data_IF_810200271929
#
_entry.id   IF_810200271929
#
_cell.length_a   1.000
_cell.length_b   1.000
_cell.length_c   1.000
_cell.angle_alpha   90.00
_cell.angle_beta   90.00
_cell.angle_gamma   90.00
#
_symmetry.space_group_name_H-M   'P 1'
#
loop_
_entity.id
_entity.type
_entity.pdbx_description
1 polymer ?
#
# COMPACT_ATOMS: atom_id res chain seq x y z
N UNK A 1 13.87 9.76 -2.90
CA UNK A 1 13.75 7.99 -2.73
C UNK A 1 13.87 7.54 -1.33
N UNK A 2 13.95 8.18 -0.05
CA UNK A 2 14.24 7.76 1.35
C UNK A 2 12.57 7.34 1.69
N UNK A 3 12.06 9.21 1.59
CA UNK A 3 10.61 9.42 1.61
C UNK A 3 9.30 8.14 1.26
N UNK A 4 10.06 8.06 -0.22
CA UNK A 4 8.97 6.53 -0.67
C UNK A 4 9.12 5.68 0.15
N UNK A 5 10.44 5.29 0.29
CA UNK A 5 10.60 3.58 1.17
C UNK A 5 10.03 3.92 2.52
N UNK A 6 10.56 4.90 3.60
CA UNK A 6 9.41 5.21 4.64
C UNK A 6 8.21 5.14 4.15
N UNK A 7 7.60 5.39 3.48
CA UNK A 7 5.91 5.48 2.89
C UNK A 7 5.74 4.14 2.58
N UNK A 8 6.90 3.53 2.03
CA UNK A 8 6.15 1.87 1.79
C UNK A 8 6.24 1.15 2.58
N UNK A 9 7.15 0.94 4.40
CA UNK A 9 7.30 0.15 4.92
C UNK A 9 6.26 0.77 5.70
N UNK A 10 5.63 1.66 5.97
CA UNK A 10 4.24 1.82 7.07
C UNK A 10 3.68 1.78 6.04
N UNK A 11 2.96 1.54 4.56
CA UNK A 11 2.25 1.29 4.41
C UNK A 11 1.61 -0.68 4.00
N UNK A 12 2.52 -1.17 4.28
CA UNK A 12 3.06 -2.45 4.60
C UNK A 12 3.12 -3.11 5.64
N UNK A 13 3.56 -2.55 6.80
CA UNK A 13 3.61 -3.19 8.40
C UNK A 13 2.70 -2.28 9.13
N UNK A 14 2.06 -1.17 8.45
CA UNK A 14 0.58 -0.51 9.30
C UNK A 14 -0.45 -0.21 8.34
N UNK A 15 -0.95 -1.14 7.66
CA UNK A 15 -2.08 -0.84 6.64
C UNK A 15 -2.98 0.15 7.32
N UNK A 16 -3.60 -0.01 8.38
CA UNK A 16 -4.37 0.69 9.45
C UNK A 16 -4.49 2.43 9.04
N UNK A 17 -3.28 2.68 8.88
CA UNK A 17 -2.82 4.28 8.18
C UNK A 17 -3.53 4.39 7.56
N UNK A 18 -4.01 4.17 6.70
CA UNK A 18 -5.14 4.66 5.12
C UNK A 18 -6.57 4.72 5.89
N UNK A 19 -6.70 4.47 7.22
CA UNK A 19 -8.14 4.60 7.37
C UNK A 19 -8.23 6.11 8.23
N UNK A 20 -7.02 6.26 8.51
CA UNK A 20 -6.91 7.81 9.16
C UNK A 20 -6.26 8.78 8.07
N UNK A 21 -5.46 8.37 7.10
CA UNK A 21 -5.47 9.16 6.18
C UNK A 21 -6.01 9.65 4.72
N UNK A 22 -7.33 8.77 4.85
CA UNK A 22 -8.45 8.97 4.10
C UNK A 22 -9.32 9.56 4.42
N UNK A 23 -9.52 10.07 5.75
CA UNK A 23 -10.68 11.04 6.01
C UNK A 23 -10.54 12.70 5.64
N UNK A 24 -11.60 13.05 4.97
CA UNK A 24 -11.49 14.64 4.28
C UNK A 24 -11.86 15.29 5.41
N UNK A 25 -12.53 15.25 6.53
CA UNK A 25 -12.94 16.44 7.26
C UNK A 25 -13.57 15.51 8.36
N UNK A 26 -13.36 16.24 9.59
CA UNK A 26 -13.42 15.37 11.09
C UNK A 26 -13.64 16.78 12.14
N UNK A 27 -14.75 16.42 12.72
CA UNK A 27 -15.05 17.29 14.10
C UNK A 27 -14.19 16.92 15.21
N UNK A 28 -13.91 17.89 15.97
CA UNK A 28 -13.01 17.06 17.12
C UNK A 28 -14.25 18.52 17.79
N UNK A 29 -14.16 17.65 19.80
CA UNK A 29 -14.34 18.39 20.37
C UNK A 29 -13.55 19.08 21.31
N UNK A 30 -13.12 20.66 21.30
CA UNK A 30 -11.86 20.93 21.93
C UNK A 30 -11.95 21.60 23.18
N UNK A 31 -11.33 20.97 24.04
CA UNK A 31 -11.93 21.47 25.12
C UNK A 31 -10.86 22.54 26.06
N UNK A 32 -11.36 23.63 26.64
CA UNK A 32 -10.32 24.70 27.18
C UNK A 32 -10.86 24.85 28.63
N UNK A 33 -10.39 25.63 29.60
CA UNK A 33 -10.77 26.39 30.57
C UNK A 33 -11.53 27.23 30.83
N UNK A 34 -12.24 27.81 29.29
CA UNK A 34 -13.39 28.37 28.72
C UNK A 34 -14.64 27.81 28.27
N UNK A 35 -14.42 26.23 28.08
CA UNK A 35 -15.71 25.36 28.09
C UNK A 35 -15.31 24.86 26.95
N UNK A 36 -16.30 24.27 26.14
CA UNK A 36 -16.00 23.26 24.78
C UNK A 36 -16.90 23.70 23.55
N UNK A 37 -15.87 23.58 22.98
CA UNK A 37 -16.17 24.19 21.51
C UNK A 37 -15.92 23.27 20.11
N UNK A 38 -16.71 22.71 19.40
CA UNK A 38 -16.22 22.23 18.24
C UNK A 38 -15.33 22.50 17.09
N UNK A 39 -14.78 22.53 16.78
CA UNK A 39 -13.57 22.89 15.86
C UNK A 39 -13.07 21.62 14.40
N UNK A 40 -13.51 22.04 13.85
CA UNK A 40 -13.55 21.38 12.39
C UNK A 40 -12.34 21.27 12.09
N UNK A 41 -11.90 19.96 11.46
CA UNK A 41 -10.86 19.53 10.72
C UNK A 41 -10.79 19.30 9.30
N UNK A 42 -9.86 19.75 8.38
CA UNK A 42 -9.88 19.37 7.11
C UNK A 42 -8.88 18.87 6.40
N UNK A 43 -8.76 17.88 5.63
CA UNK A 43 -7.36 17.52 5.18
C UNK A 43 -6.54 18.16 4.26
N UNK A 44 -5.37 18.34 4.39
CA UNK A 44 -4.55 19.23 3.66
C UNK A 44 -4.08 18.87 2.56
N UNK A 45 -4.47 17.10 2.38
CA UNK A 45 -4.15 16.21 1.29
C UNK A 45 -5.11 16.30 0.40
N UNK A 46 -5.43 17.54 -0.54
CA UNK A 46 -6.47 17.55 -1.51
C UNK A 46 -6.57 16.43 -2.49
N UNK A 47 -5.57 15.96 -2.70
CA UNK A 47 -5.70 14.26 -3.56
C UNK A 47 -6.83 12.88 -2.94
N UNK A 48 -7.23 13.39 -1.96
CA UNK A 48 -7.75 12.23 -1.29
C UNK A 48 -9.03 12.75 -1.31
N UNK A 49 -10.06 13.85 -2.27
CA UNK A 49 -10.79 14.45 -2.40
C UNK A 49 -11.01 14.21 -4.05
N UNK A 50 -9.64 13.69 -5.14
CA UNK A 50 -10.58 14.80 -6.51
C UNK A 50 -8.96 13.74 -7.13
N UNK A 51 -8.80 12.62 -6.78
CA UNK A 51 -7.52 11.84 -7.64
C UNK A 51 -8.71 10.32 -7.06
N UNK A 52 -8.96 10.03 -8.16
CA UNK A 52 -9.47 8.50 -7.87
C UNK A 52 -8.38 7.26 -7.39
N UNK A 53 -8.91 6.90 -5.87
CA UNK A 53 -7.73 6.00 -6.02
C UNK A 53 -6.89 6.37 -4.47
N UNK A 54 -7.10 7.70 -4.35
CA UNK A 54 -5.64 8.57 -3.42
C UNK A 54 -6.25 7.62 -2.45
N UNK A 55 -5.26 6.81 -1.35
CA UNK A 55 -5.32 6.95 -0.10
C UNK A 55 -3.97 7.57 0.97
N UNK A 56 -3.79 8.86 0.44
CA UNK A 56 -2.79 9.34 1.75
C UNK A 56 -1.73 9.89 1.02
N UNK A 57 -0.31 10.31 1.29
CA UNK A 57 0.03 9.72 2.72
C UNK A 57 -0.12 11.43 3.64
N UNK A 58 1.16 11.73 3.47
CA UNK A 58 1.58 12.98 4.12
C UNK A 58 2.09 14.54 3.20
N UNK A 59 1.38 15.35 3.18
CA UNK A 59 1.45 16.90 3.22
C UNK A 59 2.67 17.74 4.51
N UNK A 60 3.64 18.13 3.64
CA UNK A 60 4.38 19.36 4.54
C UNK A 60 4.45 20.58 3.73
N UNK A 61 5.11 21.22 4.67
CA UNK A 61 5.52 22.90 3.17
C UNK A 61 6.59 23.27 4.65
N UNK A 62 7.60 24.36 4.00
CA UNK A 62 8.18 25.46 4.89
C UNK A 62 8.87 25.83 4.15
N UNK A 63 9.46 27.39 4.80
CA UNK A 63 9.59 28.37 3.34
C UNK A 63 10.87 27.70 2.31
N UNK A 64 11.73 27.10 3.19
CA UNK A 64 13.11 26.59 2.74
C UNK A 64 12.39 24.91 2.04
N UNK A 65 11.42 24.07 2.29
CA UNK A 65 11.49 22.66 1.78
C UNK A 65 10.24 23.41 0.58
N UNK A 66 9.82 24.26 0.40
CA UNK A 66 8.25 24.42 -0.23
C UNK A 66 7.33 23.55 -0.16
N UNK A 67 6.76 23.14 -1.18
CA UNK A 67 5.43 22.20 -0.72
C UNK A 67 5.39 21.11 -1.13
N UNK A 68 5.66 19.97 -0.40
CA UNK A 68 5.96 18.78 -0.19
C UNK A 68 4.93 17.51 0.08
N UNK A 69 4.83 16.80 -0.72
CA UNK A 69 3.68 15.66 -0.92
C UNK A 69 4.39 14.09 -1.09
N UNK A 70 4.19 13.10 -0.25
CA UNK A 70 3.94 11.82 -0.56
C UNK A 70 2.63 11.23 -0.90
N UNK A 71 2.62 10.87 -1.30
CA UNK A 71 0.77 11.03 -1.87
C UNK A 71 1.22 9.21 -2.29
N UNK A 72 -0.15 8.59 -2.65
CA UNK A 72 -0.24 6.77 -2.63
C UNK A 72 -1.94 6.98 -3.10
N UNK A 73 -1.78 5.72 -3.61
CA UNK A 73 -2.94 5.96 -4.53
C UNK A 73 -3.20 3.98 -4.84
N UNK A 74 -4.43 3.69 -5.12
CA UNK A 74 -4.30 2.22 -5.15
C UNK A 74 -5.50 1.70 -6.88
N UNK A 75 -5.11 1.24 -7.57
CA UNK A 75 -6.26 1.20 -8.42
C UNK A 75 -6.05 0.01 -8.99
N UNK A 76 -7.07 -1.17 -9.69
CA UNK A 76 -7.05 -2.43 -9.89
C UNK A 76 -6.13 -3.55 -8.92
N UNK A 77 -5.82 -3.55 -7.50
CA UNK A 77 -5.02 -3.94 -7.33
C UNK A 77 -3.70 -3.49 -7.43
N UNK A 78 -3.49 -2.33 -7.66
CA UNK A 78 -1.93 -1.92 -7.99
C UNK A 78 -2.12 -0.34 -6.61
N UNK A 79 -1.05 -1.04 -6.28
CA UNK A 79 -0.67 0.59 -5.40
C UNK A 79 0.84 1.39 -5.54
N UNK A 80 0.72 2.73 -5.79
CA UNK A 80 1.74 3.13 -6.07
C UNK A 80 2.17 4.42 -4.94
N UNK A 81 3.52 4.63 -4.63
CA UNK A 81 4.08 5.76 -4.15
C UNK A 81 4.23 6.64 -5.10
N UNK A 82 3.74 8.16 -4.71
CA UNK A 82 4.57 9.46 -5.48
C UNK A 82 5.37 10.76 -4.45
N UNK A 83 6.17 10.83 -4.58
CA UNK A 83 7.02 11.72 -3.27
C UNK A 83 7.73 13.35 -4.80
N UNK A 84 6.61 14.04 -4.23
CA UNK A 84 7.44 15.27 -4.76
C UNK A 84 7.76 16.47 -3.57
N UNK A 85 8.68 17.19 -4.04
CA UNK A 85 9.41 18.03 -3.04
C UNK A 85 10.20 19.57 -3.78
N UNK A 86 10.27 20.44 -2.92
CA UNK A 86 9.81 22.11 -3.38
C UNK A 86 9.23 22.31 -4.39
N UNK A 87 7.78 22.55 -4.41
CA UNK A 87 6.68 22.44 -5.68
C UNK A 87 6.57 24.18 -4.79
N UNK A 88 6.01 24.95 -5.76
CA UNK A 88 6.24 26.31 -6.06
C UNK A 88 4.53 26.57 -4.78
N UNK A 89 3.71 25.43 -4.69
CA UNK A 89 2.72 25.69 -4.51
C UNK A 89 1.97 24.88 -4.03
N UNK A 90 0.58 24.51 -2.95
CA UNK A 90 -0.22 23.76 -3.02
C UNK A 90 -0.79 22.87 -4.20
N UNK A 91 -1.04 23.40 -4.86
CA UNK A 91 -1.66 23.11 -6.29
C UNK A 91 -0.50 22.21 -7.17
N UNK A 92 0.58 22.79 -7.22
CA UNK A 92 1.63 22.04 -7.72
C UNK A 92 2.04 20.99 -7.24
N UNK A 93 1.84 20.83 -6.36
CA UNK A 93 2.42 19.46 -5.63
C UNK A 93 0.98 18.43 -5.69
N UNK A 94 0.32 18.59 -5.87
CA UNK A 94 -0.72 17.82 -6.33
C UNK A 94 -1.12 17.70 -7.54
N UNK A 95 -0.96 18.31 -8.81
CA UNK A 95 -0.83 18.29 -9.68
C UNK A 95 0.46 17.29 -10.42
N UNK A 96 2.08 17.46 -9.75
CA UNK A 96 2.87 16.90 -9.60
C UNK A 96 2.74 15.62 -9.27
N UNK A 97 2.19 15.25 -8.41
CA UNK A 97 1.89 13.40 -7.46
C UNK A 97 0.80 13.10 -8.89
N UNK A 98 -0.15 13.85 -9.37
CA UNK A 98 -1.16 13.38 -9.95
C UNK A 98 -0.95 12.16 -11.31
N UNK A 99 0.37 13.55 -11.99
CA UNK A 99 0.84 12.90 -13.31
C UNK A 99 1.71 11.69 -12.92
N UNK A 100 2.76 11.46 -11.76
CA UNK A 100 3.31 10.83 -11.64
C UNK A 100 2.50 9.54 -11.14
N UNK A 101 1.92 9.41 -11.02
CA UNK A 101 1.00 8.18 -10.32
C UNK A 101 -0.15 8.47 -11.63
N UNK A 102 -1.07 8.97 -12.72
CA UNK A 102 -1.03 8.75 -14.02
C UNK A 102 0.10 7.53 -14.36
N UNK A 103 1.29 8.44 -14.63
CA UNK A 103 2.14 7.63 -15.36
C UNK A 103 2.68 6.27 -14.87
N UNK A 104 2.87 6.10 -14.12
CA UNK A 104 3.17 4.94 -12.95
C UNK A 104 1.91 4.02 -13.15
N UNK A 105 0.32 3.89 -13.14
CA UNK A 105 -0.70 3.69 -13.66
C UNK A 105 -0.58 3.05 -15.11
N UNK A 106 -0.42 3.92 -16.10
CA UNK A 106 -0.16 3.53 -17.31
C UNK A 106 0.91 2.54 -17.82
N UNK A 107 1.91 2.54 -16.90
CA UNK A 107 2.99 1.74 -17.01
C UNK A 107 2.63 -0.26 -16.08
N UNK A 108 2.47 0.31 -15.29
CA UNK A 108 2.18 -0.79 -14.32
C UNK A 108 1.51 -1.86 -14.83
N UNK A 109 1.46 -2.92 -14.65
CA UNK A 109 0.76 -4.14 -14.80
C UNK A 109 0.77 -5.44 -13.61
N UNK A 110 -0.57 -6.02 -13.20
CA UNK A 110 -0.56 -6.62 -12.06
C UNK A 110 -0.47 -8.21 -12.48
N UNK A 111 0.41 -8.56 -12.46
CA UNK A 111 0.24 -10.29 -12.42
C UNK A 111 -0.10 -11.19 -11.53
N UNK A 112 -1.36 -11.96 -11.45
CA UNK A 112 -2.36 -12.64 -10.54
C UNK A 112 -1.46 -13.87 -10.83
N UNK A 113 -1.44 -15.07 -10.24
CA UNK A 113 -0.81 -16.36 -11.08
C UNK A 113 -1.79 -17.60 -11.22
N UNK A 114 -2.41 -17.26 -12.65
CA UNK A 114 -4.05 -18.30 -12.59
C UNK A 114 -4.33 -19.99 -12.39
N UNK A 115 -1.95 -19.92 -12.45
CA UNK A 115 -2.27 -21.59 -11.80
C UNK A 115 -1.26 -22.15 -11.16
N UNK A 116 -1.66 -21.72 -9.42
CA UNK A 116 -0.35 -22.22 -8.90
C UNK A 116 -0.50 -23.89 -9.04
N UNK A 117 0.88 -24.46 -8.34
CA UNK A 117 1.08 -26.00 -8.62
C UNK A 117 0.19 -26.47 -7.70
N UNK A 118 0.38 -27.47 -7.82
CA UNK A 118 -0.76 -28.59 -7.04
C UNK A 118 -0.26 -28.95 -5.37
N UNK A 119 -0.94 -28.74 -4.41
CA UNK A 119 0.33 -29.16 -3.26
C UNK A 119 0.02 -30.58 -2.93
N UNK A 120 1.11 -31.22 -2.40
CA UNK A 120 0.99 -32.18 -1.83
C UNK A 120 0.54 -32.74 -0.16
N UNK A 121 -0.15 -32.97 0.42
CA UNK A 121 -0.07 -33.02 1.84
C UNK A 121 1.41 -33.60 2.43
N UNK A 122 1.72 -32.89 3.38
CA UNK A 122 2.92 -33.14 4.17
C UNK A 122 2.90 -34.49 5.49
N UNK A 123 3.85 -35.06 5.41
CA UNK A 123 3.48 -36.09 6.22
C UNK A 123 4.01 -35.63 8.21
N UNK A 124 3.56 -36.44 8.75
CA UNK A 124 3.76 -35.94 10.43
C UNK A 124 4.18 -36.76 10.82
N UNK A 125 5.43 -37.23 11.60
CA UNK A 125 6.21 -37.80 12.32
C UNK A 125 5.83 -37.97 13.71
N UNK A 126 5.63 -38.97 14.68
CA UNK A 126 5.06 -38.63 16.72
C UNK A 126 4.12 -38.00 16.57
N UNK A 127 3.24 -37.68 15.47
CA UNK A 127 1.42 -37.22 15.57
C UNK A 127 0.50 -38.44 15.76
N UNK A 128 -0.77 -37.98 16.47
CA UNK A 128 -1.71 -38.62 16.03
C UNK A 128 -2.30 -38.68 14.46
N UNK A 129 -2.02 -37.65 13.28
CA UNK A 129 -2.31 -37.41 12.55
C UNK A 129 -1.10 -37.61 11.65
N UNK A 130 -1.20 -38.52 10.37
CA UNK A 130 -0.20 -38.81 10.00
C UNK A 130 0.13 -37.92 8.35
N UNK A 131 -0.74 -37.19 8.17
CA UNK A 131 -0.18 -36.06 7.33
C UNK A 131 -1.10 -34.91 7.60
N UNK A 132 -0.59 -33.82 7.08
CA UNK A 132 -1.35 -32.20 7.42
C UNK A 132 -1.43 -31.96 5.79
N UNK A 133 -2.50 -31.35 5.61
CA UNK A 133 -3.13 -30.86 3.90
C UNK A 133 -2.47 -29.69 4.14
N UNK A 134 -2.16 -29.14 2.70
CA UNK A 134 -1.24 -28.01 2.68
C UNK A 134 -2.53 -26.78 1.60
N UNK A 135 -2.65 -25.35 2.06
CA UNK A 135 -3.26 -24.63 1.19
C UNK A 135 -2.40 -23.64 1.09
N UNK A 136 -2.36 -23.04 -0.04
CA UNK A 136 -2.17 -21.14 -0.36
C UNK A 136 -2.76 -20.20 0.64
N UNK A 137 -2.11 -19.39 1.29
CA UNK A 137 -2.90 -18.46 2.34
C UNK A 137 -3.48 -17.48 0.99
N UNK A 138 -2.86 -16.88 0.26
CA UNK A 138 -3.36 -15.97 -0.64
C UNK A 138 -2.29 -16.70 -1.89
N UNK A 139 -3.35 -15.80 -2.84
CA UNK A 139 -2.61 -15.98 -4.96
C UNK A 139 -1.54 -14.69 -4.84
N UNK A 140 -0.56 -15.71 -5.44
CA UNK A 140 0.75 -14.98 -5.92
C UNK A 140 0.41 -13.63 -6.77
N UNK A 141 0.55 -12.97 -6.48
CA UNK A 141 0.40 -11.78 -7.31
C UNK A 141 1.68 -10.90 -7.35
N UNK A 142 2.25 -10.25 -8.81
CA UNK A 142 3.31 -9.25 -8.84
C UNK A 142 3.42 -8.34 -9.38
N UNK A 143 3.26 -7.02 -9.16
CA UNK A 143 3.43 -5.91 -9.81
C UNK A 143 4.43 -5.46 -10.65
N UNK A 144 4.61 -5.31 -12.05
CA UNK A 144 6.08 -5.05 -12.73
C UNK A 144 5.53 -3.66 -13.77
N UNK A 145 6.35 -2.74 -14.38
CA UNK A 145 6.06 -1.94 -15.36
C UNK A 145 6.83 -2.49 -16.73
N UNK A 146 6.23 -1.63 -17.75
CA UNK A 146 6.28 -2.82 -19.24
C UNK A 146 5.48 -3.57 -19.47
N UNK A 147 6.41 -4.52 -20.37
CA UNK A 147 5.86 -4.86 -21.30
C UNK A 147 6.65 -6.43 -20.24
N UNK A 148 6.34 -7.20 -19.80
CA UNK A 148 6.62 -8.92 -19.31
C UNK A 148 6.10 -9.71 -19.90
N UNK A 149 6.70 -11.16 -20.27
CA UNK A 149 6.50 -12.37 -20.59
C UNK A 149 6.26 -13.22 -19.82
N UNK A 150 5.39 -13.64 -19.58
CA UNK A 150 4.35 -14.28 -18.58
C UNK A 150 4.25 -15.86 -18.91
N UNK A 151 4.87 -16.00 -20.01
CA UNK A 151 5.01 -17.61 -20.54
C UNK A 151 6.36 -17.87 -19.91
N UNK A 152 7.06 -16.98 -19.42
CA UNK A 152 8.47 -17.40 -18.87
C UNK A 152 8.79 -17.59 -17.59
N UNK A 153 7.29 -17.36 -17.26
CA UNK A 153 7.37 -17.21 -15.28
C UNK A 153 7.70 -18.88 -14.63
N UNK A 154 8.79 -19.15 -14.22
CA UNK A 154 9.32 -20.32 -13.73
C UNK A 154 8.69 -20.16 -12.25
N UNK A 155 8.29 -21.48 -11.69
CA UNK A 155 7.66 -22.13 -10.74
C UNK A 155 8.29 -22.70 -10.16
N UNK A 156 8.50 -22.34 -8.11
CA UNK A 156 9.11 -23.43 -7.70
C UNK A 156 8.85 -23.44 -6.86
N UNK A 157 8.38 -24.69 -6.16
CA UNK A 157 7.40 -24.85 -4.90
C UNK A 157 8.12 -26.06 -3.73
N UNK A 158 8.57 -24.34 -2.62
CA UNK A 158 9.56 -24.98 -1.54
C UNK A 158 9.14 -25.31 -0.16
N UNK A 159 9.18 -26.45 0.39
CA UNK A 159 8.61 -26.72 1.54
C UNK A 159 8.98 -27.83 2.35
N UNK A 160 8.57 -27.85 3.64
CA UNK A 160 9.26 -28.79 4.89
C UNK A 160 8.69 -30.70 4.07
N UNK A 161 9.94 -31.40 3.83
CA UNK A 161 9.47 -32.66 3.28
C UNK A 161 8.59 -33.41 4.51
N UNK A 162 9.06 -32.95 6.08
CA UNK A 162 8.19 -33.73 7.03
C UNK A 162 7.74 -32.74 8.12
N UNK A 163 7.00 -32.69 9.10
CA UNK A 163 6.42 -32.53 10.16
C UNK A 163 7.02 -33.15 11.00
N UNK A 164 7.29 -32.91 12.56
CA UNK A 164 7.47 -33.43 13.40
C UNK A 164 6.48 -33.04 14.56
N UNK A 165 5.77 -33.66 15.33
CA UNK A 165 4.66 -33.31 16.42
C UNK A 165 5.33 -32.73 17.46
N UNK A 166 4.90 -32.00 18.53
CA UNK A 166 3.29 -30.96 18.31
C UNK A 166 3.78 -29.98 17.04
N UNK A 167 2.86 -29.78 16.49
CA UNK A 167 2.62 -28.98 15.73
C UNK A 167 1.53 -27.57 15.89
#
# INVERSE_FOLDING_TARGET
>A
RDIALMSRELLLHHPDIVHYTTIWMENITHKTKKGESEFGLSNTNKMIRHYQGATGLKTGSTSKAGFCLSATATRNGISLIAVVMNCASAKDRVKSCSRLLDYGFSLCRLYKDPAPPALSPVPVCGGTAEIVPCRYEKQFSYVFAGDMDTSKITKTLSFKKSLYAPI
#
